data_IF_626580478812
#
_entry.id   IF_626580478812
#
_cell.length_a   1.000
_cell.length_b   1.000
_cell.length_c   1.000
_cell.angle_alpha   90.00
_cell.angle_beta   90.00
_cell.angle_gamma   90.00
#
_symmetry.space_group_name_H-M   'P 1'
#
loop_
_entity.id
_entity.type
_entity.pdbx_description
1 polymer ?
#
# COMPACT_ATOMS: atom_id res chain seq x y z
N UNK A 1 -20.31 -22.77 17.67
CA UNK A 1 -19.55 -23.23 16.56
C UNK A 1 -18.24 -21.65 16.47
N UNK A 2 -16.98 -21.94 16.96
CA UNK A 2 -15.95 -21.17 16.99
C UNK A 2 -16.11 -20.34 15.22
N UNK A 3 -16.15 -19.08 15.13
CA UNK A 3 -16.18 -18.78 13.67
C UNK A 3 -14.43 -19.21 13.47
N UNK A 4 -14.61 -19.07 11.64
CA UNK A 4 -13.83 -19.59 10.79
C UNK A 4 -12.75 -18.41 11.14
N UNK A 5 -10.58 -19.02 11.29
CA UNK A 5 -10.28 -17.40 11.59
C UNK A 5 -9.92 -16.99 10.31
N UNK A 6 -10.72 -15.25 10.31
CA UNK A 6 -10.59 -14.30 9.23
C UNK A 6 -9.06 -14.36 8.54
N UNK A 7 -9.28 -14.77 7.33
CA UNK A 7 -8.62 -15.07 5.87
C UNK A 7 -7.59 -13.76 5.48
N UNK A 8 -7.33 -12.66 6.31
CA UNK A 8 -7.28 -11.41 6.48
C UNK A 8 -7.03 -10.40 7.21
N UNK A 9 -6.55 -9.58 6.71
CA UNK A 9 -6.40 -8.21 7.91
C UNK A 9 -7.41 -7.82 8.50
N UNK A 10 -7.84 -7.43 10.11
CA UNK A 10 -8.89 -7.19 10.45
C UNK A 10 -8.57 -5.57 10.54
N UNK A 11 -6.96 -5.15 10.90
CA UNK A 11 -6.48 -3.67 11.15
C UNK A 11 -5.32 -3.17 10.19
N UNK A 12 -5.53 -1.77 10.15
CA UNK A 12 -4.19 -1.02 9.53
C UNK A 12 -3.38 -0.15 9.90
N UNK A 13 -2.58 0.10 10.03
CA UNK A 13 -1.92 1.09 11.02
C UNK A 13 -1.28 1.68 9.39
N UNK A 14 -1.03 3.13 10.21
CA UNK A 14 -0.29 4.07 8.91
C UNK A 14 0.49 5.14 9.71
N UNK A 15 1.99 4.95 9.19
CA UNK A 15 2.45 6.06 10.02
C UNK A 15 3.57 6.79 8.96
N UNK A 16 3.32 8.31 8.65
CA UNK A 16 4.17 8.72 8.04
C UNK A 16 5.28 9.16 8.91
N UNK A 17 6.20 8.47 7.95
CA UNK A 17 8.23 8.70 8.59
C UNK A 17 8.38 10.04 8.10
N UNK A 18 7.96 10.68 6.64
CA UNK A 18 8.40 12.03 6.33
C UNK A 18 7.55 12.51 5.26
N UNK A 19 8.01 13.36 4.29
CA UNK A 19 7.13 14.05 3.51
C UNK A 19 7.11 12.84 2.53
N UNK A 20 7.71 12.04 2.01
CA UNK A 20 7.99 11.37 0.97
C UNK A 20 7.50 10.01 1.24
N UNK A 21 8.00 9.48 2.68
CA UNK A 21 7.98 8.12 3.42
C UNK A 21 6.73 7.83 4.19
N UNK A 22 5.83 6.83 3.73
CA UNK A 22 4.95 5.82 4.42
C UNK A 22 5.14 4.54 4.56
N UNK A 23 4.82 4.27 6.25
CA UNK A 23 5.08 2.95 6.83
C UNK A 23 3.68 2.34 6.99
N UNK A 24 3.36 1.23 6.74
CA UNK A 24 1.91 0.44 7.11
C UNK A 24 2.55 -0.95 7.32
N UNK A 25 1.10 -1.02 8.35
CA UNK A 25 1.10 -2.50 9.08
C UNK A 25 -0.33 -3.05 8.61
N UNK A 26 -0.14 -4.44 8.40
CA UNK A 26 -1.89 -4.91 8.58
C UNK A 26 -1.69 -5.98 9.59
N UNK A 27 -2.77 -6.20 10.88
CA UNK A 27 -2.67 -6.81 11.73
C UNK A 27 -3.97 -8.05 11.22
N UNK A 28 -3.90 -9.40 11.88
CA UNK A 28 -5.12 -10.32 12.44
C UNK A 28 -5.57 -10.74 13.63
N UNK A 29 -6.16 -10.51 14.53
CA UNK A 29 -6.02 -10.45 16.10
C UNK A 29 -5.12 -9.73 16.99
N UNK A 30 -4.55 -8.49 16.41
CA UNK A 30 -3.83 -7.95 16.99
C UNK A 30 -2.16 -8.21 16.68
N UNK A 31 -2.05 -9.38 15.76
CA UNK A 31 -0.56 -9.80 15.20
C UNK A 31 -0.08 -9.11 14.21
N UNK A 32 1.15 -8.95 13.65
CA UNK A 32 1.70 -8.17 12.60
C UNK A 32 1.39 -9.49 11.61
N UNK A 33 0.69 -9.66 10.12
CA UNK A 33 0.83 -10.32 9.23
C UNK A 33 1.64 -9.63 8.06
N UNK A 34 1.26 -8.55 7.92
CA UNK A 34 1.98 -7.76 6.73
C UNK A 34 2.56 -6.61 7.25
N UNK A 35 3.56 -6.10 6.57
CA UNK A 35 3.89 -4.58 6.63
C UNK A 35 4.27 -4.08 5.34
N UNK A 36 4.02 -2.64 4.87
CA UNK A 36 5.28 -2.08 3.66
C UNK A 36 5.78 -0.89 3.93
N UNK A 37 6.62 -0.41 3.46
CA UNK A 37 6.98 0.79 3.38
C UNK A 37 6.98 1.37 1.85
N UNK A 38 6.60 2.17 1.69
CA UNK A 38 6.50 3.16 0.46
C UNK A 38 7.02 4.22 -0.04
N UNK A 39 8.00 5.00 -0.44
CA UNK A 39 8.76 5.94 -0.46
C UNK A 39 9.06 6.49 -1.84
N UNK A 40 8.26 7.51 -1.89
CA UNK A 40 7.92 8.80 -3.21
C UNK A 40 9.25 9.66 -3.71
N UNK A 41 9.42 9.38 -5.18
CA UNK A 41 10.80 10.43 -5.53
C UNK A 41 10.81 11.77 -4.94
N UNK A 42 11.67 12.54 -4.63
CA UNK A 42 10.98 14.11 -4.58
C UNK A 42 10.56 14.84 -5.67
N UNK A 43 10.18 14.54 -6.88
CA UNK A 43 9.52 15.18 -7.98
C UNK A 43 7.87 14.33 -7.98
N UNK A 44 7.88 13.39 -7.22
CA UNK A 44 6.58 12.77 -7.12
C UNK A 44 6.18 11.65 -8.39
N UNK A 45 7.14 11.41 -9.10
CA UNK A 45 7.09 11.02 -10.38
C UNK A 45 7.40 9.43 -10.01
N UNK A 46 8.13 8.37 -9.01
CA UNK A 46 8.10 7.72 -8.75
C UNK A 46 7.99 7.29 -7.51
N UNK A 47 7.30 6.11 -7.09
CA UNK A 47 7.39 5.59 -5.91
C UNK A 47 7.80 3.47 -5.90
N UNK A 48 8.22 3.83 -4.80
CA UNK A 48 8.81 2.59 -4.41
C UNK A 48 8.14 1.54 -3.14
N UNK A 49 7.76 0.57 -3.76
CA UNK A 49 6.80 -0.19 -2.47
C UNK A 49 7.67 -1.17 -2.28
N UNK A 50 8.14 -1.61 -0.67
CA UNK A 50 8.73 -3.02 -0.22
C UNK A 50 7.58 -3.52 0.32
N UNK A 51 6.80 -4.80 0.20
CA UNK A 51 6.13 -5.69 1.11
C UNK A 51 6.77 -6.39 1.66
N UNK A 52 6.37 -7.02 2.94
CA UNK A 52 6.88 -7.79 3.71
C UNK A 52 5.39 -8.86 4.07
N UNK A 53 4.77 -10.17 4.06
CA UNK A 53 3.90 -11.00 4.58
C UNK A 53 4.36 -12.17 5.40
N UNK A 54 3.71 -12.70 5.85
CA UNK A 54 4.21 -13.97 6.65
C UNK A 54 2.52 -14.92 6.10
N UNK A 55 2.76 -15.79 5.46
CA UNK A 55 1.05 -16.07 5.22
C UNK A 55 1.08 -17.57 6.07
N UNK A 56 0.11 -18.31 6.39
CA UNK A 56 -0.66 -19.05 7.32
C UNK A 56 0.86 -20.44 7.76
N UNK A 57 1.28 -20.63 6.96
CA UNK A 57 2.74 -21.37 6.67
C UNK A 57 3.63 -20.85 7.37
N UNK A 58 4.09 -19.82 8.21
CA UNK A 58 4.92 -19.19 8.51
C UNK A 58 5.80 -18.62 7.14
N UNK A 59 5.64 -18.63 6.13
CA UNK A 59 6.44 -18.39 4.91
C UNK A 59 6.50 -17.06 5.01
N UNK A 60 7.81 -16.38 4.76
CA UNK A 60 7.64 -14.72 4.47
C UNK A 60 7.87 -14.56 3.10
N UNK A 61 7.33 -13.62 2.70
CA UNK A 61 7.36 -13.39 1.39
C UNK A 61 7.73 -11.56 1.06
N UNK A 62 8.95 -11.39 0.23
CA UNK A 62 9.43 -9.86 0.57
C UNK A 62 9.01 -9.39 -1.06
N UNK A 63 8.00 -8.47 -1.65
CA UNK A 63 7.35 -8.26 -2.72
C UNK A 63 8.58 -6.65 -2.99
N UNK A 64 9.36 -6.41 -4.26
CA UNK A 64 9.85 -5.00 -4.37
C UNK A 64 9.10 -4.73 -5.30
N UNK A 65 8.45 -3.71 -5.68
CA UNK A 65 7.55 -3.36 -6.65
C UNK A 65 8.09 -1.88 -7.07
N UNK A 66 7.91 -1.02 -8.21
CA UNK A 66 8.38 0.43 -8.77
C UNK A 66 7.11 0.97 -9.42
N UNK A 67 6.55 2.12 -9.31
CA UNK A 67 5.71 1.99 -9.91
C UNK A 67 6.29 3.97 -10.47
N UNK A 68 5.83 4.28 -11.75
CA UNK A 68 5.95 5.31 -12.47
C UNK A 68 4.15 6.17 -12.34
N UNK A 69 4.45 7.51 -12.14
CA UNK A 69 3.40 8.57 -12.46
C UNK A 69 3.42 8.53 -14.05
N UNK A 70 2.10 8.15 -14.42
CA UNK A 70 1.47 8.82 -15.61
C UNK A 70 0.98 9.96 -15.84
N UNK A 71 1.19 10.68 -16.83
CA UNK A 71 0.55 12.47 -16.66
C UNK A 71 -0.61 11.69 -17.33
N UNK A 72 -2.06 12.35 -16.32
CA UNK A 72 -3.03 11.66 -16.78
C UNK A 72 -3.37 13.54 -18.06
N UNK A 73 -3.65 13.70 -18.68
CA UNK A 73 -4.68 14.88 -19.27
C UNK A 73 -5.73 14.59 -18.97
N UNK A 74 -6.25 15.35 -17.92
CA UNK A 74 -7.87 16.28 -17.99
C UNK A 74 -7.68 16.88 -19.19
N UNK A 75 -8.45 16.30 -19.84
CA UNK A 75 -9.25 16.48 -21.19
C UNK A 75 -10.52 17.66 -20.27
N UNK A 76 -10.17 18.62 -20.38
CA UNK A 76 -11.22 19.83 -20.11
C UNK A 76 -12.53 19.55 -21.27
N UNK A 77 -13.30 18.67 -21.33
CA UNK A 77 -14.19 18.93 -22.02
C UNK A 77 -15.19 19.38 -21.04
N UNK A 78 -14.68 20.81 -21.06
CA UNK A 78 -15.87 21.70 -21.19
C UNK A 78 -16.53 22.22 -22.65
N UNK A 79 -17.54 21.78 -22.37
CA UNK A 79 -18.06 21.45 -24.03
C UNK A 79 -18.68 22.49 -24.27
N UNK A 80 -18.14 23.98 -25.29
CA UNK A 80 -18.94 24.84 -25.76
C UNK A 80 -20.31 24.10 -26.12
N UNK A 81 -21.35 24.87 -25.48
CA UNK A 81 -22.68 25.04 -25.39
C UNK A 81 -22.71 26.42 -26.75
N UNK A 82 -23.15 26.26 -27.61
CA UNK A 82 -23.59 27.47 -28.13
C UNK A 82 -24.63 28.28 -27.65
#
# INVERSE_FOLDING_TARGET
MPDAPTDGPDAHTLTRVDAHTLDSTALADGVAIASARRVASKDGSLLAVVQEQTDTTGRRTRNFQVYRRVATELADTDARMP
#
